data_IF_690311744644
#
_entry.id   IF_690311744644
#
_cell.length_a   1.000
_cell.length_b   1.000
_cell.length_c   1.000
_cell.angle_alpha   90.00
_cell.angle_beta   90.00
_cell.angle_gamma   90.00
#
_symmetry.space_group_name_H-M   'P 1'
#
loop_
_entity.id
_entity.type
_entity.pdbx_description
1 polymer ?
#
# COMPACT_ATOMS: atom_id res chain seq x y z
N UNK A 1 -22.34 2.92 -0.88
CA UNK A 1 -21.48 3.67 -1.87
C UNK A 1 -21.65 4.83 -2.47
N UNK A 2 -20.92 5.87 -2.16
CA UNK A 2 -20.74 7.42 -3.22
C UNK A 2 -20.22 7.53 -4.43
N UNK A 3 -21.28 7.62 -5.44
CA UNK A 3 -20.24 7.26 -7.00
C UNK A 3 -19.18 8.27 -6.98
N UNK A 4 -19.28 9.55 -6.33
CA UNK A 4 -17.90 10.09 -7.11
C UNK A 4 -16.73 9.85 -5.43
N UNK A 5 -16.73 8.59 -4.90
CA UNK A 5 -15.57 8.28 -4.18
C UNK A 5 -14.64 7.85 -5.20
N UNK A 6 -13.03 8.15 -5.01
CA UNK A 6 -12.34 7.55 -5.92
C UNK A 6 -11.61 6.73 -4.66
N UNK A 7 -10.94 5.55 -4.71
CA UNK A 7 -10.33 4.74 -3.98
C UNK A 7 -8.89 4.60 -4.39
N UNK A 8 -7.91 5.43 -3.66
CA UNK A 8 -6.70 5.27 -4.03
C UNK A 8 -5.73 4.60 -3.19
N UNK A 9 -4.88 4.60 -3.16
CA UNK A 9 -3.26 4.32 -2.75
C UNK A 9 -2.17 4.42 -3.51
N UNK A 10 -0.98 4.76 -2.77
CA UNK A 10 0.49 5.42 -3.28
C UNK A 10 1.42 4.50 -3.53
N UNK A 11 2.27 3.97 -4.11
CA UNK A 11 3.50 3.51 -3.93
C UNK A 11 4.53 4.66 -4.14
N UNK A 12 5.35 5.03 -3.08
CA UNK A 12 6.62 6.28 -3.08
C UNK A 12 7.67 5.44 -2.88
N UNK A 13 8.66 5.93 -3.36
CA UNK A 13 10.19 6.06 -2.50
C UNK A 13 10.47 6.86 -1.52
N UNK A 14 10.93 5.96 -0.52
CA UNK A 14 10.22 6.53 0.68
C UNK A 14 11.99 6.43 1.20
N UNK A 15 12.10 6.86 2.83
CA UNK A 15 13.45 6.83 3.53
C UNK A 15 13.63 5.26 3.33
N UNK A 16 15.22 4.59 3.63
CA UNK A 16 16.50 5.37 3.37
C UNK A 16 16.73 5.41 1.54
N UNK A 17 15.73 4.79 0.94
CA UNK A 17 16.38 5.13 -0.61
C UNK A 17 16.05 6.64 -1.31
N UNK A 18 15.12 7.10 -1.00
CA UNK A 18 15.45 8.41 -1.27
C UNK A 18 16.22 9.40 -0.92
N UNK A 19 17.21 9.11 0.24
CA UNK A 19 18.46 9.72 0.51
C UNK A 19 19.35 8.78 -0.15
N UNK A 20 19.66 7.95 -1.07
CA UNK A 20 20.34 6.91 -1.49
C UNK A 20 19.99 7.77 -3.33
N UNK A 21 18.77 8.06 -3.39
CA UNK A 21 18.91 8.97 -4.56
C UNK A 21 19.26 10.74 -5.01
N UNK A 22 19.44 11.20 -3.43
CA UNK A 22 19.40 12.39 -3.24
C UNK A 22 17.90 13.25 -3.76
N UNK A 23 16.59 12.34 -3.70
CA UNK A 23 15.00 13.13 -4.30
C UNK A 23 14.45 13.32 -2.83
N UNK A 24 13.52 13.91 -2.69
CA UNK A 24 12.82 14.50 -1.88
C UNK A 24 11.93 13.02 -1.16
N UNK A 25 12.24 12.87 -0.06
CA UNK A 25 11.26 11.52 0.95
C UNK A 25 9.81 11.08 0.23
N UNK A 26 9.48 10.00 0.33
CA UNK A 26 8.29 9.48 -0.15
C UNK A 26 7.77 10.30 -1.77
N UNK A 27 8.73 11.08 -2.69
CA UNK A 27 8.51 10.68 -4.22
C UNK A 27 7.43 9.53 -4.73
N UNK A 28 6.14 10.13 -5.29
CA UNK A 28 5.34 9.02 -5.44
C UNK A 28 5.63 8.53 -7.12
N UNK A 29 5.94 7.19 -7.25
CA UNK A 29 6.31 6.78 -8.26
C UNK A 29 4.91 5.38 -9.04
N UNK A 30 4.42 5.00 -8.48
CA UNK A 30 3.20 4.18 -8.52
C UNK A 30 1.87 4.92 -7.70
N UNK A 31 0.84 4.35 -8.39
CA UNK A 31 -0.74 4.09 -7.89
C UNK A 31 -1.72 3.26 -8.25
N UNK A 32 -2.57 2.97 -7.45
CA UNK A 32 -3.58 2.23 -8.10
C UNK A 32 -5.04 3.09 -7.77
N UNK A 33 -5.92 3.54 -8.67
CA UNK A 33 -7.24 4.18 -8.37
C UNK A 33 -8.38 2.84 -8.53
N UNK A 34 -9.43 3.04 -7.99
CA UNK A 34 -10.57 2.38 -7.66
C UNK A 34 -11.84 3.14 -7.74
N UNK A 35 -12.96 3.01 -8.97
CA UNK A 35 -14.33 3.75 -8.68
C UNK A 35 -15.17 2.64 -9.03
N UNK A 36 -16.61 3.52 -8.70
CA UNK A 36 -17.71 2.46 -9.57
C UNK A 36 -17.54 3.28 -10.91
N UNK A 37 -17.77 2.10 -12.01
CA UNK A 37 -17.90 2.18 -13.27
C UNK A 37 -19.37 2.92 -13.63
N UNK A 38 -19.85 3.19 -14.97
CA UNK A 38 -21.36 3.48 -15.48
C UNK A 38 -22.55 2.38 -14.85
N UNK A 39 -21.83 1.35 -14.48
CA UNK A 39 -22.52 -0.14 -14.97
C UNK A 39 -22.80 -0.52 -13.29
N UNK A 40 -22.18 0.69 -12.01
CA UNK A 40 -21.99 0.33 -11.03
C UNK A 40 -21.28 -1.18 -10.56
N UNK A 41 -20.44 -1.01 -11.37
CA UNK A 41 -19.21 -2.54 -11.19
C UNK A 41 -17.73 -1.41 -10.26
N UNK A 42 -17.02 -2.38 -9.75
CA UNK A 42 -15.72 -1.55 -9.51
C UNK A 42 -14.59 -1.95 -10.31
N UNK A 43 -13.99 -0.79 -11.12
CA UNK A 43 -12.77 -0.92 -11.62
C UNK A 43 -11.57 -0.66 -10.70
N UNK A 44 -10.45 -0.73 -11.30
CA UNK A 44 -9.22 -0.48 -10.96
C UNK A 44 -8.21 0.15 -11.84
N UNK A 45 -7.27 0.85 -11.80
CA UNK A 45 -6.48 1.40 -12.75
C UNK A 45 -5.01 1.45 -12.45
N UNK A 46 -3.74 1.03 -12.62
CA UNK A 46 -3.34 0.91 -11.69
C UNK A 46 -1.71 1.26 -12.58
N UNK A 47 -1.03 2.76 -11.91
CA UNK A 47 0.34 3.12 -13.45
C UNK A 47 1.11 3.10 -12.30
N UNK A 48 2.37 3.03 -13.37
CA UNK A 48 3.93 2.41 -12.32
C UNK A 48 4.37 3.78 -13.60
N UNK A 49 4.94 5.01 -13.19
CA UNK A 49 6.29 5.72 -13.62
C UNK A 49 7.33 4.92 -14.88
N UNK A 50 7.38 5.11 -15.99
CA UNK A 50 8.42 4.80 -16.76
C UNK A 50 9.67 5.59 -16.83
N UNK A 51 10.48 5.39 -15.72
CA UNK A 51 11.43 6.06 -14.92
C UNK A 51 12.46 6.40 -16.57
N UNK A 52 12.36 5.87 -17.65
CA UNK A 52 13.30 6.23 -19.15
C UNK A 52 12.53 7.10 -20.07
N UNK A 53 11.13 7.61 -19.06
CA UNK A 53 10.83 8.39 -20.11
C UNK A 53 10.62 9.81 -19.45
N UNK A 54 10.35 9.54 -17.69
CA UNK A 54 10.28 10.48 -16.86
C UNK A 54 11.00 10.76 -15.48
N UNK A 55 12.11 11.16 -15.72
CA UNK A 55 12.81 11.00 -14.60
C UNK A 55 13.18 12.39 -13.55
N UNK A 56 12.68 13.47 -14.09
CA UNK A 56 12.83 14.45 -13.28
C UNK A 56 11.30 14.65 -12.25
N UNK A 57 12.02 15.36 -11.08
CA UNK A 57 10.62 15.26 -9.90
C UNK A 57 9.68 16.40 -10.53
N UNK A 58 9.89 17.33 -10.79
CA UNK A 58 8.38 17.94 -11.76
C UNK A 58 7.62 17.05 -12.67
N UNK A 59 8.80 16.52 -13.83
CA UNK A 59 7.82 15.64 -14.55
C UNK A 59 7.18 14.32 -14.03
N UNK A 60 7.87 13.88 -12.52
CA UNK A 60 6.97 12.86 -12.27
C UNK A 60 5.48 13.23 -12.15
N UNK A 61 5.32 14.50 -11.00
CA UNK A 61 4.44 14.90 -10.55
C UNK A 61 3.44 15.21 -11.90
N UNK A 62 4.00 16.00 -12.68
CA UNK A 62 2.94 16.27 -13.56
C UNK A 62 2.53 15.18 -14.82
N UNK A 63 2.96 14.01 -14.52
CA UNK A 63 2.40 12.64 -15.66
C UNK A 63 1.70 12.03 -14.16
N UNK A 64 1.95 11.96 -13.33
CA UNK A 64 1.05 11.33 -12.31
C UNK A 64 -0.65 12.19 -12.19
N UNK A 65 -0.37 13.32 -12.11
CA UNK A 65 -1.46 14.03 -12.25
C UNK A 65 -2.74 13.82 -13.44
N UNK A 66 -1.93 13.82 -14.80
CA UNK A 66 -2.66 13.51 -15.84
C UNK A 66 -2.88 12.02 -15.50
N UNK A 67 -2.62 10.96 -15.71
CA UNK A 67 -2.66 9.58 -15.51
C UNK A 67 -4.23 9.26 -14.71
N UNK A 68 -3.83 10.09 -13.45
CA UNK A 68 -4.76 9.54 -12.86
C UNK A 68 -6.06 10.30 -13.24
N UNK A 69 -5.95 11.40 -13.29
CA UNK A 69 -7.25 12.05 -14.40
C UNK A 69 -8.02 11.55 -15.38
N UNK A 70 -6.85 10.82 -16.19
CA UNK A 70 -7.04 10.17 -17.50
C UNK A 70 -7.75 8.67 -16.75
N UNK A 71 -7.19 7.90 -15.96
CA UNK A 71 -7.81 6.62 -15.39
C UNK A 71 -9.10 6.87 -14.90
N UNK A 72 -9.46 8.02 -13.97
CA UNK A 72 -10.29 8.24 -13.34
C UNK A 72 -11.81 8.16 -14.79
N UNK A 73 -11.58 8.74 -15.33
CA UNK A 73 -12.57 8.79 -16.50
C UNK A 73 -12.55 7.59 -17.25
N UNK A 74 -11.04 6.70 -17.45
CA UNK A 74 -11.68 5.46 -18.27
C UNK A 74 -12.22 4.23 -17.36
N UNK A 75 -12.31 4.38 -16.39
CA UNK A 75 -13.18 3.92 -15.27
C UNK A 75 -14.48 4.58 -15.16
N UNK A 76 -15.07 5.82 -15.42
CA UNK A 76 -16.02 6.80 -15.43
C UNK A 76 -16.44 7.84 -16.05
N UNK A 77 -16.01 8.05 -17.20
CA UNK A 77 -16.40 9.28 -17.50
C UNK A 77 -17.48 10.33 -17.37
N UNK A 78 -18.30 9.90 -16.49
CA UNK A 78 -19.15 11.17 -16.27
C UNK A 78 -18.74 11.80 -14.38
N UNK A 79 -17.51 11.53 -13.93
CA UNK A 79 -16.87 12.00 -12.77
C UNK A 79 -16.87 13.37 -13.42
N UNK A 80 -16.83 14.08 -12.37
CA UNK A 80 -16.38 15.54 -12.19
C UNK A 80 -15.24 15.20 -11.51
N UNK A 81 -13.86 15.87 -12.16
CA UNK A 81 -12.53 15.70 -11.04
C UNK A 81 -12.66 16.88 -9.81
N UNK A 82 -13.34 17.67 -10.19
CA UNK A 82 -13.78 19.07 -9.10
C UNK A 82 -14.02 18.50 -7.75
N UNK A 83 -15.26 17.61 -8.25
CA UNK A 83 -15.90 17.13 -7.07
C UNK A 83 -15.83 15.46 -6.50
N UNK A 84 -14.42 14.40 -7.06
CA UNK A 84 -13.99 13.92 -6.48
C UNK A 84 -13.70 13.66 -4.88
N UNK A 85 -14.43 12.95 -3.96
CA UNK A 85 -13.60 12.68 -2.98
C UNK A 85 -12.05 11.58 -3.22
N UNK A 86 -11.29 11.25 -2.63
CA UNK A 86 -10.08 10.78 -2.39
C UNK A 86 -10.44 9.80 -1.59
N UNK A 87 -10.29 8.53 -1.00
CA UNK A 87 -10.53 7.96 -0.28
C UNK A 87 -9.22 6.92 -0.03
N UNK A 88 -8.24 7.03 0.57
CA UNK A 88 -7.30 6.06 1.11
C UNK A 88 -7.95 5.48 2.48
N UNK A 89 -7.00 4.08 2.73
CA UNK A 89 -7.27 3.60 4.30
C UNK A 89 -6.75 4.00 5.49
N UNK A 90 -5.31 4.45 5.19
CA UNK A 90 -4.78 5.42 6.45
C UNK A 90 -4.29 6.65 5.74
N UNK A 91 -5.01 7.89 5.11
CA UNK A 91 -4.34 8.99 3.67
C UNK A 91 -3.46 9.36 4.31
N UNK A 92 -2.23 9.33 4.91
CA UNK A 92 -1.42 10.33 5.39
C UNK A 92 -0.44 10.21 4.55
N UNK A 93 0.20 9.41 3.51
CA UNK A 93 1.07 9.43 2.26
C UNK A 93 0.12 10.34 0.89
N UNK A 94 -1.32 9.55 0.76
CA UNK A 94 -2.27 9.93 -0.38
C UNK A 94 -2.64 11.22 0.36
N UNK A 95 -2.86 12.12 1.65
CA UNK A 95 -2.56 13.40 1.71
C UNK A 95 -1.45 14.43 1.21
N UNK A 96 -0.08 13.97 1.42
CA UNK A 96 0.73 14.81 1.42
C UNK A 96 0.71 14.81 -0.39
N UNK A 97 0.51 13.65 -1.33
CA UNK A 97 0.70 13.54 -2.49
C UNK A 97 -0.69 14.48 -3.27
N UNK A 98 -1.77 14.05 -2.91
CA UNK A 98 -2.80 14.62 -3.64
C UNK A 98 -3.06 16.03 -3.23
N UNK A 99 -3.02 16.85 -2.14
CA UNK A 99 -2.61 18.31 -1.46
C UNK A 99 -2.20 18.79 -3.09
N UNK A 100 -0.89 18.56 -3.40
CA UNK A 100 -0.06 18.65 -4.30
C UNK A 100 -0.74 18.60 -5.61
N UNK A 101 -1.28 17.55 -6.01
CA UNK A 101 -2.00 17.12 -7.38
C UNK A 101 -3.34 17.82 -7.17
N UNK A 102 -4.35 17.90 -6.51
CA UNK A 102 -5.90 18.07 -6.51
C UNK A 102 -5.81 19.00 -5.20
N UNK A 103 -5.50 20.32 -4.99
CA UNK A 103 -5.48 20.96 -3.74
C UNK A 103 -7.26 21.50 -3.03
N UNK A 104 -7.82 21.10 -3.88
CA UNK A 104 -9.04 21.63 -3.68
C UNK A 104 -10.04 19.84 -3.31
N UNK A 105 -9.67 19.04 -3.54
CA UNK A 105 -10.47 18.00 -3.33
C UNK A 105 -10.15 17.31 -1.93
N UNK A 106 -11.29 17.09 -1.43
CA UNK A 106 -11.25 16.35 0.06
C UNK A 106 -10.45 15.04 -0.32
N UNK A 107 -9.50 14.08 0.58
CA UNK A 107 -8.95 13.29 0.85
C UNK A 107 -9.59 12.66 2.53
N UNK A 108 -10.02 11.51 2.60
CA UNK A 108 -10.83 11.09 3.51
C UNK A 108 -10.21 9.56 3.98
N UNK A 109 -10.59 9.01 5.04
CA UNK A 109 -10.06 8.14 5.41
C UNK A 109 -11.19 6.91 5.36
N UNK A 110 -10.70 5.78 5.17
CA UNK A 110 -11.75 4.45 4.37
C UNK A 110 -12.90 4.39 5.49
N UNK A 111 -12.26 4.28 6.81
CA UNK A 111 -12.82 3.91 8.17
C UNK A 111 -12.64 5.17 8.56
N UNK A 112 -13.98 5.27 9.97
CA UNK A 112 -14.34 6.40 10.69
C UNK A 112 -12.70 6.67 11.54
N UNK A 113 -12.48 7.66 11.64
CA UNK A 113 -10.89 8.57 12.48
C UNK A 113 -11.38 7.90 13.91
N UNK A 114 -12.23 7.80 14.07
CA UNK A 114 -12.64 7.41 15.67
C UNK A 114 -11.98 5.84 16.04
N UNK A 115 -11.53 5.20 15.01
CA UNK A 115 -11.59 3.66 14.90
C UNK A 115 -10.26 3.61 15.07
N UNK A 116 -9.35 2.51 16.15
CA UNK A 116 -7.96 2.92 15.62
C UNK A 116 -7.59 2.52 14.63
N UNK A 117 -6.45 2.71 14.31
CA UNK A 117 -5.43 2.61 13.05
C UNK A 117 -5.32 0.73 12.96
N UNK A 118 -6.03 -0.11 11.97
CA UNK A 118 -6.41 -1.36 11.91
C UNK A 118 -5.97 -0.94 10.44
N UNK A 119 -4.86 -2.27 10.02
CA UNK A 119 -3.67 -2.59 8.95
C UNK A 119 -5.28 -2.73 8.37
N UNK A 120 -5.21 -3.12 6.66
CA UNK A 120 -6.02 -3.39 5.76
C UNK A 120 -5.77 -5.39 5.76
N UNK A 121 -4.96 -5.73 5.65
CA UNK A 121 -4.41 -7.19 5.65
C UNK A 121 -5.18 -7.84 6.64
N UNK A 122 -5.43 -7.14 8.10
CA UNK A 122 -5.85 -7.60 9.41
C UNK A 122 -7.25 -7.63 9.07
N UNK A 123 -7.70 -6.91 8.45
CA UNK A 123 -9.29 -6.80 8.27
C UNK A 123 -10.07 -7.67 7.36
N UNK A 124 -9.10 -7.96 6.47
CA UNK A 124 -9.17 -8.69 5.16
C UNK A 124 -8.58 -9.92 4.53
N UNK A 125 -7.45 -10.47 5.46
CA UNK A 125 -6.88 -12.00 5.44
C UNK A 125 -7.28 -12.67 5.26
N UNK A 126 -8.72 -13.24 5.80
CA UNK A 126 -9.30 -14.11 5.54
C UNK A 126 -9.50 -14.48 3.97
N UNK A 127 -9.92 -13.49 3.35
CA UNK A 127 -10.28 -13.48 1.56
C UNK A 127 -9.32 -13.17 0.92
N UNK A 128 -8.52 -12.06 1.49
CA UNK A 128 -6.76 -11.91 0.97
C UNK A 128 -5.94 -12.31 1.66
N UNK A 129 -5.05 -13.64 0.82
CA UNK A 129 -3.97 -14.48 0.98
C UNK A 129 -3.43 -14.07 -0.04
N UNK A 130 -2.88 -13.36 -0.75
CA UNK A 130 -1.89 -13.26 -1.67
C UNK A 130 -0.52 -13.06 -0.82
N UNK A 131 0.74 -13.78 -1.44
CA UNK A 131 2.14 -14.09 -1.14
C UNK A 131 2.13 -12.55 -2.14
N UNK A 132 3.09 -11.06 -1.58
CA UNK A 132 3.44 -9.96 -2.26
C UNK A 132 5.32 -10.37 -2.64
N UNK A 133 5.63 -9.92 -3.67
CA UNK A 133 7.16 -9.72 -3.91
C UNK A 133 8.04 -11.10 -4.00
N UNK A 134 7.89 -12.33 -3.80
CA UNK A 134 8.59 -13.73 -3.75
C UNK A 134 9.63 -13.36 -4.68
N UNK A 135 9.73 -13.27 -5.78
CA UNK A 135 10.89 -12.94 -6.47
C UNK A 135 12.13 -12.15 -5.98
N UNK A 136 11.22 -10.45 -5.59
CA UNK A 136 12.33 -9.70 -4.78
C UNK A 136 12.42 -10.15 -3.59
N UNK A 137 11.80 -10.53 -2.83
CA UNK A 137 12.37 -11.16 -1.62
C UNK A 137 13.91 -12.10 -1.95
N UNK A 138 13.41 -13.13 -2.41
CA UNK A 138 14.22 -14.07 -3.01
C UNK A 138 15.95 -13.43 -3.41
N UNK A 139 15.27 -12.51 -4.30
CA UNK A 139 16.83 -11.92 -4.59
C UNK A 139 17.45 -11.17 -3.91
N UNK A 140 16.93 -10.02 -2.45
CA UNK A 140 17.03 -9.96 -1.65
C UNK A 140 18.16 -10.63 -0.74
N UNK A 141 16.91 -11.36 -0.41
CA UNK A 141 17.68 -12.66 0.41
C UNK A 141 19.44 -13.49 0.09
N UNK A 142 19.14 -13.56 -1.44
CA UNK A 142 20.30 -13.69 -2.09
C UNK A 142 21.83 -13.14 -2.32
N UNK A 143 21.12 -12.13 -2.15
CA UNK A 143 22.48 -10.46 -2.42
C UNK A 143 23.38 -10.73 -1.04
N UNK A 144 24.26 -10.13 -1.27
CA UNK A 144 25.42 -9.79 -0.41
C UNK A 144 25.36 -8.71 0.59
N UNK A 145 24.03 -8.10 0.16
CA UNK A 145 24.16 -6.56 0.65
C UNK A 145 23.06 -6.57 2.35
N UNK A 146 23.78 -6.74 3.16
CA UNK A 146 23.06 -6.73 4.03
C UNK A 146 22.77 -5.69 4.71
N UNK A 147 23.18 -4.48 3.80
CA UNK A 147 22.28 -3.26 4.65
C UNK A 147 20.85 -3.22 3.80
N UNK A 148 20.65 -3.57 2.90
CA UNK A 148 19.26 -3.72 1.82
C UNK A 148 18.48 -4.75 2.68
N UNK A 149 19.08 -5.76 3.12
CA UNK A 149 18.16 -6.87 4.04
C UNK A 149 17.45 -6.26 5.46
N UNK A 150 18.43 -5.41 6.02
CA UNK A 150 17.77 -5.00 7.05
C UNK A 150 16.98 -3.37 7.22
N UNK A 151 16.79 -2.95 5.57
CA UNK A 151 16.34 -2.02 5.47
C UNK A 151 14.98 -2.26 4.57
N UNK A 152 15.05 -3.79 4.41
CA UNK A 152 13.79 -4.26 3.62
C UNK A 152 13.19 -4.93 4.80
N UNK A 153 13.72 -6.13 5.25
CA UNK A 153 13.27 -7.11 6.85
C UNK A 153 11.78 -7.62 6.49
N UNK A 154 11.96 -7.86 5.27
CA UNK A 154 11.15 -8.55 4.71
C UNK A 154 9.17 -7.50 4.61
N UNK A 155 9.56 -6.95 4.80
CA UNK A 155 8.13 -5.91 5.47
C UNK A 155 7.49 -5.47 3.59
N UNK A 156 6.65 -5.91 3.06
CA UNK A 156 6.16 -5.34 1.59
C UNK A 156 6.16 -3.91 1.64
N UNK A 157 5.75 -3.31 2.46
CA UNK A 157 5.78 -1.53 1.98
C UNK A 157 7.40 -0.93 1.91
N UNK A 158 8.71 -1.32 2.71
CA UNK A 158 9.74 -1.35 2.02
C UNK A 158 10.55 -2.27 1.23
N UNK A 159 9.57 -3.50 0.40
CA UNK A 159 10.65 -3.64 -0.62
C UNK A 159 9.38 -3.09 -1.78
N UNK A 160 8.48 -2.06 -1.18
CA UNK A 160 8.28 -1.72 -2.94
C UNK A 160 8.22 -0.43 -2.79
N UNK A 161 8.97 0.33 -1.51
CA UNK A 161 9.95 1.52 -1.56
C UNK A 161 10.82 1.25 -2.56
N UNK A 162 11.89 0.01 -2.46
CA UNK A 162 13.25 -0.57 -2.85
C UNK A 162 13.15 -0.68 -4.56
N UNK A 163 11.64 -1.27 -4.77
CA UNK A 163 11.13 -1.57 -6.29
C UNK A 163 11.33 0.05 -6.82
N UNK A 164 10.53 0.96 -6.26
CA UNK A 164 10.76 2.17 -7.23
C UNK A 164 12.14 2.59 -7.00
N UNK A 165 13.16 2.43 -6.01
CA UNK A 165 14.49 2.83 -6.30
C UNK A 165 15.13 2.31 -7.34
N UNK A 166 14.99 0.78 -7.26
CA UNK A 166 15.61 -0.40 -8.20
C UNK A 166 15.01 0.67 -9.51
N UNK A 167 13.59 0.47 -10.08
CA UNK A 167 13.30 0.98 -11.55
C UNK A 167 14.25 2.30 -12.09
N UNK A 168 14.26 3.36 -10.80
CA UNK A 168 14.73 4.61 -10.75
C UNK A 168 16.12 4.51 -11.53
N UNK A 169 16.73 3.94 -10.53
CA UNK A 169 18.24 3.52 -10.72
C UNK A 169 18.68 2.59 -11.87
N UNK A 170 17.79 1.68 -12.61
CA UNK A 170 17.97 0.54 -13.48
C UNK A 170 17.45 1.58 -15.01
N UNK A 171 16.78 2.64 -14.70
CA UNK A 171 16.69 3.45 -15.64
C UNK A 171 17.90 4.51 -16.49
N UNK A 172 18.94 4.36 -15.11
CA UNK A 172 19.72 5.64 -15.74
C UNK A 172 20.76 5.00 -16.73
N UNK A 173 21.07 4.96 -17.91
CA UNK A 173 22.29 4.40 -18.90
C UNK A 173 23.24 4.18 -18.22
N UNK A 174 23.86 5.19 -17.77
CA UNK A 174 25.34 4.96 -17.11
C UNK A 174 25.51 5.78 -15.81
N UNK A 175 25.85 4.58 -14.27
CA UNK A 175 26.20 5.14 -13.37
C UNK A 175 27.53 5.32 -13.08
N UNK A 176 28.68 6.18 -12.92
CA UNK A 176 29.71 6.44 -12.68
C UNK A 176 30.26 5.09 -11.61
N UNK A 177 32.08 5.16 -11.84
CA UNK A 177 31.95 3.98 -10.88
C UNK A 177 32.43 3.87 -9.39
N UNK A 178 32.35 4.68 -8.89
CA UNK A 178 32.19 5.11 -7.47
C UNK A 178 30.28 5.34 -7.20
N UNK A 179 29.39 5.21 -7.69
CA UNK A 179 28.22 5.49 -7.14
C UNK A 179 27.37 4.98 -5.98
N UNK A 180 27.56 5.32 -5.00
CA UNK A 180 26.75 4.67 -4.01
C UNK A 180 25.24 3.90 -3.87
N UNK A 181 24.64 4.40 -5.63
CA UNK A 181 23.66 3.41 -6.10
C UNK A 181 23.99 1.86 -6.32
N UNK A 182 24.91 1.79 -7.33
CA UNK A 182 25.41 0.88 -7.19
C UNK A 182 25.45 -1.18 -6.55
N UNK A 183 25.97 -0.66 -5.34
CA UNK A 183 25.50 -1.69 -4.60
C UNK A 183 24.47 -2.55 -3.53
N UNK A 184 23.64 -1.59 -4.16
CA UNK A 184 21.96 -1.63 -4.43
C UNK A 184 21.33 -2.07 -5.47
N UNK A 185 22.03 -2.81 -7.05
CA UNK A 185 21.79 -2.60 -7.86
C UNK A 185 21.35 -4.65 -8.13
N UNK A 186 20.23 -5.10 -7.39
CA UNK A 186 20.03 -6.89 -7.96
C UNK A 186 20.06 -6.81 -9.62
N UNK A 187 20.15 -7.82 -9.73
CA UNK A 187 20.05 -8.61 -11.24
C UNK A 187 18.75 -9.10 -11.36
N UNK A 188 17.68 -7.79 -11.34
CA UNK A 188 15.80 -8.24 -11.37
C UNK A 188 15.04 -8.34 -13.21
N UNK A 189 14.33 -9.10 -13.02
CA UNK A 189 14.01 -8.64 -14.53
C UNK A 189 12.61 -7.44 -14.18
N UNK A 190 12.90 -6.34 -14.78
CA UNK A 190 11.66 -5.57 -15.09
C UNK A 190 10.54 -5.56 -14.71
N UNK A 191 10.28 -6.42 -16.38
CA UNK A 191 8.47 -6.90 -16.26
C UNK A 191 8.18 -7.90 -14.82
N UNK A 192 9.07 -8.46 -14.49
CA UNK A 192 8.45 -9.24 -12.84
C UNK A 192 8.70 -8.09 -11.97
N UNK A 193 9.19 -7.10 -11.67
CA UNK A 193 9.06 -6.13 -10.96
C UNK A 193 8.40 -5.45 -10.87
N UNK A 194 7.78 -4.72 -12.26
CA UNK A 194 6.04 -4.39 -12.60
C UNK A 194 5.41 -5.23 -12.16
N UNK A 195 4.93 -6.48 -12.36
CA UNK A 195 4.36 -7.18 -12.53
C UNK A 195 3.55 -7.38 -11.06
N UNK A 196 4.60 -7.82 -9.91
CA UNK A 196 4.56 -7.81 -8.22
C UNK A 196 4.05 -6.61 -7.96
N UNK A 197 4.99 -5.54 -8.55
CA UNK A 197 4.78 -4.26 -7.79
C UNK A 197 2.85 -3.67 -8.19
N UNK A 198 2.74 -4.05 -9.55
CA UNK A 198 1.40 -3.66 -9.69
C UNK A 198 0.63 -4.46 -8.91
N UNK A 199 0.55 -6.01 -8.85
CA UNK A 199 -0.47 -6.90 -8.07
C UNK A 199 -0.42 -6.57 -6.52
N UNK A 200 0.65 -6.10 -5.79
CA UNK A 200 0.51 -5.27 -4.45
C UNK A 200 -0.32 -4.20 -4.18
N UNK A 201 0.07 -3.40 -4.90
CA UNK A 201 -0.57 -1.97 -5.30
C UNK A 201 -2.00 -2.26 -5.43
N UNK A 202 -2.35 -3.08 -6.60
CA UNK A 202 -3.77 -3.56 -7.10
C UNK A 202 -4.87 -3.84 -5.64
N UNK A 203 -4.25 -4.82 -5.19
CA UNK A 203 -4.39 -5.38 -3.89
C UNK A 203 -5.32 -4.56 -2.47
N UNK A 204 -4.35 -3.79 -2.15
CA UNK A 204 -4.60 -3.00 -1.64
C UNK A 204 -5.93 -1.98 -2.09
N UNK A 205 -6.05 -1.52 -3.07
CA UNK A 205 -6.99 -0.54 -3.24
C UNK A 205 -8.23 -1.95 -3.62
N UNK A 206 -8.43 -3.28 -3.88
CA UNK A 206 -9.37 -3.94 -3.84
C UNK A 206 -10.15 -4.11 -2.43
N UNK A 207 -9.28 -4.57 -1.71
CA UNK A 207 -9.30 -4.29 -0.19
C UNK A 207 -10.26 -3.35 0.40
N UNK A 208 -9.72 -1.99 0.05
CA UNK A 208 -10.29 -0.58 0.16
C UNK A 208 -11.85 -0.76 -0.21
N UNK A 209 -11.56 -1.52 -1.50
CA UNK A 209 -13.41 -1.63 -2.09
C UNK A 209 -14.63 -2.85 -1.81
N UNK A 210 -13.77 -3.96 -1.30
CA UNK A 210 -14.79 -4.91 -1.06
C UNK A 210 -15.01 -4.20 1.03
N UNK A 211 -14.09 -3.51 1.89
CA UNK A 211 -14.66 -2.69 2.97
C UNK A 211 -15.97 -2.20 2.47
N UNK A 212 -15.52 -1.38 2.07
CA UNK A 212 -16.40 -0.14 1.21
C UNK A 212 -18.01 -0.34 0.82
N UNK A 213 -17.77 -1.93 0.62
CA UNK A 213 -18.54 -2.51 -0.43
C UNK A 213 -19.84 -2.98 0.55
N UNK A 214 -19.13 -3.40 1.89
CA UNK A 214 -20.28 -3.69 2.74
C UNK A 214 -19.92 -3.66 3.85
N UNK A 215 -20.71 -1.96 4.65
CA UNK A 215 -19.99 -1.07 5.96
C UNK A 215 -20.29 -2.00 6.72
N UNK A 216 -21.38 -3.04 6.81
CA UNK A 216 -22.04 -4.00 8.21
C UNK A 216 -21.21 -5.22 8.29
N UNK A 217 -20.67 -5.64 7.23
CA UNK A 217 -19.58 -6.59 7.38
C UNK A 217 -18.39 -6.17 8.07
N UNK A 218 -18.03 -4.83 7.36
CA UNK A 218 -16.91 -3.92 7.64
C UNK A 218 -16.83 -3.81 8.97
N UNK A 219 -17.80 -3.58 9.51
CA UNK A 219 -18.41 -2.59 11.15
C UNK A 219 -17.88 -4.08 11.84
N UNK A 220 -18.59 -5.08 11.34
CA UNK A 220 -18.45 -6.60 12.35
C UNK A 220 -17.09 -7.38 12.37
N UNK A 221 -16.75 -6.85 11.02
CA UNK A 221 -15.23 -7.20 11.18
C UNK A 221 -14.38 -6.40 12.09
N UNK A 222 -14.39 -5.55 12.15
CA UNK A 222 -13.82 -4.44 13.36
C UNK A 222 -14.02 -4.66 14.65
N UNK A 223 -15.09 -5.05 14.85
CA UNK A 223 -15.83 -5.36 16.57
C UNK A 223 -15.02 -6.82 16.48
N UNK A 224 -14.78 -7.32 15.52
CA UNK A 224 -14.43 -8.87 15.49
C UNK A 224 -12.79 -8.95 16.01
N UNK A 225 -12.22 -8.31 15.17
CA UNK A 225 -10.79 -8.18 15.73
C UNK A 225 -10.75 -7.18 16.67
N UNK A 226 -10.89 -6.21 17.26
CA UNK A 226 -10.88 -5.62 18.68
C UNK A 226 -11.12 -6.67 19.97
N UNK A 227 -12.34 -7.27 19.92
CA UNK A 227 -12.48 -8.04 20.87
C UNK A 227 -11.33 -9.27 20.96
N UNK A 228 -11.10 -9.53 19.77
CA UNK A 228 -10.12 -10.96 19.80
C UNK A 228 -8.64 -10.09 20.71
N UNK A 229 -8.10 -8.53 19.75
CA UNK A 229 -6.99 -8.40 20.44
C UNK A 229 -7.04 -8.32 21.45
N UNK A 230 -8.47 -7.43 22.63
CA UNK A 230 -8.70 -7.55 23.71
C UNK A 230 -8.71 -8.90 24.73
N UNK A 231 -9.05 -9.67 24.20
CA UNK A 231 -8.94 -11.36 24.94
C UNK A 231 -7.80 -11.48 24.85
N UNK A 232 -6.50 -11.47 23.90
CA UNK A 232 -5.74 -11.70 23.57
C UNK A 232 -4.82 -10.87 24.60
N UNK A 233 -5.23 -9.30 25.22
CA UNK A 233 -4.34 -9.39 26.22
C UNK A 233 -4.56 -9.43 27.28
N UNK A 234 -5.85 -9.46 27.61
CA UNK A 234 -6.43 -10.57 28.90
C UNK A 234 -5.65 -11.52 28.82
N UNK A 235 -5.84 -12.52 28.68
CA UNK A 235 -5.34 -14.00 28.09
C UNK A 235 -3.90 -14.02 28.77
N UNK A 236 -3.18 -13.24 27.99
CA UNK A 236 -1.49 -13.25 28.35
C UNK A 236 -0.93 -12.96 29.76
N UNK A 237 -1.82 -12.28 30.86
CA UNK A 237 -2.17 -12.15 32.40
C UNK A 237 -2.38 -13.26 33.12
N UNK A 238 -3.02 -14.69 32.37
CA UNK A 238 -3.74 -15.65 33.11
C UNK A 238 -2.09 -16.88 32.88
N UNK A 239 -2.04 -17.47 33.78
CA UNK A 239 -0.89 -18.39 34.09
C UNK A 239 -1.74 -19.70 33.75
N UNK A 240 -1.44 -19.82 32.38
CA UNK A 240 -1.81 -21.10 31.55
C UNK A 240 -0.35 -22.54 31.70
N UNK A 241 -0.88 -23.59 32.33
CA UNK A 241 0.09 -24.71 31.88
C UNK A 241 -0.55 -25.81 31.30
N UNK A 242 0.06 -26.37 30.41
CA UNK A 242 0.14 -27.31 29.28
C UNK A 242 -1.24 -28.59 29.75
N UNK A 243 -1.37 -28.98 31.32
CA UNK A 243 -2.20 -29.96 31.65
C UNK A 243 -3.68 -28.92 31.88
N UNK A 244 -3.84 -28.11 31.73
CA UNK A 244 -5.49 -27.23 32.00
C UNK A 244 -6.41 -27.90 31.58
N UNK A 245 -7.51 -27.96 32.03
CA UNK A 245 -8.51 -28.88 31.61
C UNK A 245 -9.73 -27.76 30.80
N UNK A 246 -10.28 -27.90 29.80
CA UNK A 246 -11.02 -27.12 29.54
C UNK A 246 -12.15 -25.95 29.93
N UNK A 247 -12.36 -26.89 31.40
CA UNK A 247 -13.53 -26.54 32.44
C UNK A 247 -12.35 -25.38 32.77
N UNK A 248 -11.25 -25.66 33.28
CA UNK A 248 -10.01 -24.73 34.27
C UNK A 248 -9.93 -23.51 33.73
N UNK A 249 -9.59 -23.73 32.32
CA UNK A 249 -9.22 -22.41 31.04
C UNK A 249 -10.40 -21.69 30.95
N UNK A 250 -11.88 -22.22 31.54
CA UNK A 250 -13.48 -21.41 31.12
C UNK A 250 -13.19 -20.47 32.40
N UNK A 251 -13.03 -21.50 33.44
CA UNK A 251 -13.18 -20.33 34.92
C UNK A 251 -12.02 -19.44 34.71
N UNK A 252 -10.70 -19.80 35.05
CA UNK A 252 -10.03 -18.81 34.68
C UNK A 252 -10.13 -17.34 33.79
N UNK A 253 -10.61 -17.79 32.57
CA UNK A 253 -10.70 -16.43 31.29
C UNK A 253 -11.71 -15.76 32.01
N UNK A 254 -13.01 -16.66 32.94
CA UNK A 254 -14.34 -15.77 32.97
C UNK A 254 -14.03 -15.42 34.41
N UNK A 255 -12.96 -15.06 35.44
CA UNK A 255 -12.42 -14.53 36.32
C UNK A 255 -11.90 -13.53 36.01
N UNK A 256 -11.51 -12.93 34.84
CA UNK A 256 -11.01 -11.69 34.24
C UNK A 256 -11.63 -10.90 34.22
#
# INVERSE_FOLDING_TARGET
MNKNYVYIDFEAISDPFARVLAIPVNTPFAYTVGALNQNNKFETRTFIIDFVKTSSIKSIWSTLKQKIIKHIYEINSKLNIEEVVFIGHNPTLEKQILIKLFPKNAVQSLLDPSCPVLSLSKLTGPKFTEEYFPNIKKAIEESNVTTLKKWTDGRNGSIAAFTGFWLYVNAIPRLRANDKRKKFILKLNKNLVIKELRRYSGDDVNKMLFLASDPDQTNALIKKYLYKKDLLKLIKNIDFDENLTIKEIKEKIWTL
#
